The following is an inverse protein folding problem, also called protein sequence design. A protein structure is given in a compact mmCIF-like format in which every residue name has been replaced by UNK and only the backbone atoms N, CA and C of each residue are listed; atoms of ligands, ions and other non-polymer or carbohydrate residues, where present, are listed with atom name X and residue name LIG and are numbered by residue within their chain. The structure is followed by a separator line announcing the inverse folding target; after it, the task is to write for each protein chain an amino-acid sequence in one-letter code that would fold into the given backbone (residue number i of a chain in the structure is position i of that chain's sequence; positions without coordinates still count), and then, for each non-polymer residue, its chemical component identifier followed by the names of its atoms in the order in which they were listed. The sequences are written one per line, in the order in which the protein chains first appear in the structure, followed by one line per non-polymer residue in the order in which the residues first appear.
data_IF_512374723582
#
_entry.id   IF_512374723582
#
_cell.length_a   1.000
_cell.length_b   1.000
_cell.length_c   1.000
_cell.angle_alpha   90.00
_cell.angle_beta   90.00
_cell.angle_gamma   90.00
#
_symmetry.space_group_name_H-M   'P 1'
#
loop_
_entity.id
_entity.type
_entity.pdbx_description
1 polymer ?
#
# COMPACT_ATOMS: atom_id res chain seq x y z
N UNK A 1 1.11 10.74 -23.26
CA UNK A 1 2.75 10.71 -23.11
C UNK A 1 2.94 10.19 -21.60
N UNK A 2 2.38 9.07 -21.48
CA UNK A 2 2.09 7.95 -20.42
C UNK A 2 2.55 6.77 -20.55
N UNK A 3 3.97 6.72 -19.58
CA UNK A 3 4.98 5.52 -19.62
C UNK A 3 5.80 5.01 -18.70
N UNK A 4 5.79 6.30 -17.05
CA UNK A 4 6.68 5.62 -16.33
C UNK A 4 6.07 5.00 -15.32
N UNK A 5 5.64 3.83 -15.73
CA UNK A 5 5.52 2.51 -14.66
C UNK A 5 6.78 2.47 -13.85
N UNK A 6 6.88 2.71 -12.63
CA UNK A 6 7.80 2.37 -11.64
C UNK A 6 7.67 1.33 -10.74
N UNK A 7 8.41 -0.07 -11.02
CA UNK A 7 7.93 -1.11 -10.28
C UNK A 7 9.09 -1.52 -9.85
N UNK A 8 8.07 -2.82 -8.65
CA UNK A 8 9.32 -4.09 -8.22
C UNK A 8 9.70 -4.96 -10.07
N UNK A 9 10.59 -5.66 -9.28
CA UNK A 9 11.71 -6.49 -10.41
C UNK A 9 10.45 -7.17 -10.83
N UNK A 10 9.75 -7.83 -10.37
CA UNK A 10 8.87 -8.76 -11.06
C UNK A 10 7.68 -8.13 -11.91
N UNK A 11 7.01 -7.58 -10.82
CA UNK A 11 5.85 -6.55 -11.88
C UNK A 11 6.69 -5.65 -13.41
N UNK A 12 7.63 -5.07 -13.18
CA UNK A 12 8.18 -4.52 -14.39
C UNK A 12 8.71 -5.13 -15.40
N UNK A 13 9.17 -6.35 -14.99
CA UNK A 13 9.51 -8.03 -16.19
C UNK A 13 8.24 -8.35 -16.82
N UNK A 14 6.62 -8.55 -16.32
CA UNK A 14 5.76 -8.90 -16.79
C UNK A 14 5.00 -7.92 -17.80
N UNK A 15 5.06 -6.52 -17.39
CA UNK A 15 4.73 -5.50 -18.00
C UNK A 15 5.31 -5.08 -19.28
N UNK A 16 6.61 -5.15 -19.58
CA UNK A 16 7.95 -5.42 -20.39
C UNK A 16 7.72 -6.58 -21.46
N UNK A 17 7.57 -7.74 -21.14
CA UNK A 17 7.26 -8.79 -21.37
C UNK A 17 5.63 -8.57 -22.20
N UNK A 18 4.96 -8.26 -21.97
CA UNK A 18 3.62 -7.85 -22.46
C UNK A 18 3.76 -6.25 -23.35
N UNK A 19 4.90 -5.52 -24.23
CA UNK A 19 5.04 -4.56 -24.58
C UNK A 19 5.45 -3.32 -24.08
N UNK A 20 5.33 -3.40 -23.14
CA UNK A 20 4.68 -1.71 -22.22
C UNK A 20 6.21 -1.23 -22.06
N UNK A 21 6.44 0.06 -22.09
CA UNK A 21 7.40 0.51 -21.70
C UNK A 21 7.63 0.70 -20.11
N UNK A 22 8.74 0.75 -19.37
CA UNK A 22 8.63 0.71 -18.17
C UNK A 22 9.86 1.16 -17.79
N UNK A 23 10.13 1.84 -16.41
CA UNK A 23 11.41 2.19 -16.10
C UNK A 23 11.67 2.02 -15.09
N UNK A 24 12.43 1.06 -14.23
CA UNK A 24 13.28 0.56 -12.99
C UNK A 24 13.07 1.78 -12.27
N UNK A 25 12.44 1.14 -11.21
CA UNK A 25 13.18 2.33 -9.82
C UNK A 25 14.58 2.63 -9.42
N UNK A 26 15.53 1.82 -9.47
CA UNK A 26 16.58 2.30 -9.69
C UNK A 26 17.49 3.05 -10.82
N UNK A 27 16.53 3.49 -12.38
CA UNK A 27 16.53 4.43 -13.33
C UNK A 27 15.81 5.71 -12.65
N UNK A 28 15.53 5.47 -11.77
CA UNK A 28 14.60 7.31 -11.50
C UNK A 28 15.25 7.73 -10.32
N UNK A 29 15.64 7.22 -9.73
CA UNK A 29 16.20 7.20 -7.76
C UNK A 29 17.70 7.20 -8.16
N UNK A 30 18.62 6.54 -9.44
CA UNK A 30 19.25 6.88 -9.87
C UNK A 30 20.51 6.08 -8.69
N UNK A 31 19.86 5.46 -8.01
CA UNK A 31 20.48 5.14 -6.72
C UNK A 31 20.79 3.03 -7.20
N UNK A 32 21.45 1.97 -7.40
CA UNK A 32 21.67 0.56 -7.20
C UNK A 32 20.83 0.23 -6.49
N UNK A 33 20.69 -1.01 -6.89
CA UNK A 33 19.87 -2.25 -5.95
C UNK A 33 20.52 -2.54 -4.74
N UNK A 34 20.89 -2.12 -3.51
CA UNK A 34 21.49 -2.70 -2.07
C UNK A 34 20.26 -3.69 -1.11
N UNK A 35 20.93 -4.26 -0.02
CA UNK A 35 20.46 -4.84 0.60
C UNK A 35 19.18 -6.05 0.25
N UNK A 36 20.00 -6.42 -0.59
CA UNK A 36 18.58 -7.42 -1.33
C UNK A 36 17.14 -6.82 -1.98
N UNK A 37 17.49 -5.18 -1.76
CA UNK A 37 16.44 -4.71 -2.32
C UNK A 37 15.55 -4.01 -1.07
N UNK A 38 15.65 -4.35 -0.09
CA UNK A 38 14.86 -3.74 0.98
C UNK A 38 14.35 -2.35 1.24
N UNK A 39 15.61 -1.77 0.45
CA UNK A 39 15.61 -0.13 0.45
C UNK A 39 15.64 0.80 -0.23
N UNK A 40 15.03 -0.30 -1.91
CA UNK A 40 14.58 0.35 -3.45
C UNK A 40 13.93 1.63 -3.02
N UNK A 41 12.74 1.28 -2.48
CA UNK A 41 11.40 2.87 -2.89
C UNK A 41 11.74 3.21 -1.98
N UNK A 42 12.76 3.43 -0.52
CA UNK A 42 12.91 4.55 0.28
C UNK A 42 13.97 5.49 0.47
N UNK A 43 12.79 6.26 -1.13
CA UNK A 43 13.96 7.30 -1.70
C UNK A 43 13.29 8.87 -1.79
N UNK A 44 14.00 9.95 -1.48
CA UNK A 44 13.25 11.28 -2.05
C UNK A 44 12.40 11.39 -3.41
N UNK A 45 13.11 10.99 -4.25
CA UNK A 45 12.63 10.74 -5.61
C UNK A 45 11.39 10.31 -5.90
N UNK A 46 10.94 9.38 -5.12
CA UNK A 46 10.21 8.33 -5.27
C UNK A 46 8.76 9.19 -4.19
N UNK A 47 9.25 9.54 -3.18
CA UNK A 47 8.07 9.76 -1.34
C UNK A 47 8.00 11.64 -2.38
N UNK A 48 8.90 12.19 -2.80
CA UNK A 48 8.70 13.31 -3.23
C UNK A 48 7.94 13.89 -4.21
N UNK A 49 7.62 12.81 -5.35
CA UNK A 49 7.18 12.53 -6.26
C UNK A 49 5.25 12.39 -5.87
N UNK A 50 5.14 11.67 -4.74
CA UNK A 50 4.12 11.20 -3.76
C UNK A 50 4.05 12.13 -2.72
N UNK A 51 4.51 12.92 -2.36
CA UNK A 51 4.03 13.64 -1.81
C UNK A 51 4.16 15.26 -1.31
N UNK A 52 4.71 15.52 -2.85
CA UNK A 52 4.63 17.35 -3.04
C UNK A 52 3.44 17.54 -3.34
N UNK A 53 2.54 18.35 -2.92
CA UNK A 53 1.72 19.47 -2.77
C UNK A 53 1.56 20.17 -3.66
N UNK A 54 0.57 19.73 -5.46
CA UNK A 54 0.85 20.59 -6.18
C UNK A 54 0.39 22.00 -6.17
N UNK A 55 -0.57 22.48 -5.26
CA UNK A 55 -0.97 23.50 -5.28
C UNK A 55 -0.46 24.32 -4.30
N UNK A 56 0.99 23.82 -4.23
CA UNK A 56 1.93 24.48 -2.76
C UNK A 56 3.07 24.90 -3.56
N UNK A 57 3.48 25.98 -4.26
CA UNK A 57 4.64 26.67 -5.32
C UNK A 57 5.84 26.27 -4.65
N UNK A 58 6.10 26.01 -3.29
CA UNK A 58 7.07 25.76 -2.84
C UNK A 58 7.64 24.53 -2.61
N UNK A 59 6.40 23.56 -2.72
CA UNK A 59 6.72 22.13 -3.16
C UNK A 59 7.25 21.86 -4.62
N UNK A 60 6.43 22.35 -5.51
CA UNK A 60 6.92 22.62 -7.15
C UNK A 60 7.98 22.94 -6.86
N UNK A 61 8.24 24.19 -6.62
CA UNK A 61 9.82 24.53 -6.73
C UNK A 61 10.73 23.65 -6.28
N UNK A 62 10.58 22.94 -5.38
CA UNK A 62 11.27 21.67 -4.65
C UNK A 62 11.80 20.68 -5.22
N UNK A 63 10.59 20.21 -6.09
CA UNK A 63 10.60 18.95 -6.69
C UNK A 63 11.40 19.31 -8.27
N UNK A 64 11.29 20.48 -8.56
CA UNK A 64 12.08 21.21 -9.68
C UNK A 64 13.58 21.18 -9.82
N UNK A 65 13.40 21.59 -8.54
CA UNK A 65 15.01 22.04 -8.13
C UNK A 65 16.17 20.77 -7.95
N UNK A 66 15.49 19.49 -7.50
CA UNK A 66 15.56 18.12 -6.97
C UNK A 66 15.75 17.07 -8.43
N UNK A 67 14.80 17.89 -9.14
CA UNK A 67 14.78 16.81 -10.62
C UNK A 67 14.12 15.04 -10.02
N UNK A 68 12.71 16.16 -9.09
CA UNK A 68 11.79 15.05 -8.99
C UNK A 68 10.53 14.73 -9.93
N UNK A 69 9.87 13.66 -10.39
CA UNK A 69 9.03 13.58 -11.34
C UNK A 69 7.78 13.72 -10.51
N UNK A 70 6.00 14.45 -10.48
CA UNK A 70 5.27 13.79 -9.52
C UNK A 70 4.76 12.46 -10.14
N UNK A 71 4.22 11.85 -9.26
CA UNK A 71 3.42 10.31 -9.09
C UNK A 71 1.75 10.63 -9.12
N UNK A 72 1.13 10.26 -10.34
CA UNK A 72 -0.25 10.78 -10.14
C UNK A 72 -1.34 9.42 -9.28
N UNK A 73 -0.52 8.88 -9.38
CA UNK A 73 -0.80 6.71 -9.14
C UNK A 73 0.03 6.12 -8.63
N UNK A 74 -0.35 5.34 -7.63
CA UNK A 74 0.38 4.33 -7.00
C UNK A 74 -0.28 3.04 -6.81
N UNK A 75 -0.01 2.36 -7.31
CA UNK A 75 -0.96 0.77 -7.60
C UNK A 75 0.46 -0.11 -7.11
N UNK A 76 -0.42 -0.21 -5.63
CA UNK A 76 0.47 -1.76 -4.69
C UNK A 76 -0.28 -2.46 -4.00
N UNK A 77 -0.02 -3.47 -4.73
CA UNK A 77 -0.53 -4.42 -2.90
C UNK A 77 0.74 -5.23 -3.21
N UNK A 78 1.07 -5.44 -1.36
CA UNK A 78 1.99 -6.34 -0.79
C UNK A 78 1.59 -7.62 -0.48
N UNK A 79 1.68 -8.82 -0.79
CA UNK A 79 2.41 -10.17 -0.69
C UNK A 79 1.61 -10.26 0.78
N UNK A 80 0.35 -10.94 1.30
CA UNK A 80 -0.27 -11.15 2.36
C UNK A 80 1.08 -11.80 3.51
N UNK A 81 1.26 -10.78 4.30
CA UNK A 81 1.65 -11.13 5.34
C UNK A 81 1.63 -12.20 6.24
N UNK A 82 -0.25 -12.51 5.98
CA UNK A 82 -0.75 -13.49 6.44
C UNK A 82 -0.36 -14.54 5.40
N UNK A 83 -0.41 -15.33 4.36
CA UNK A 83 -0.29 -16.15 3.26
C UNK A 83 1.40 -16.87 3.90
N UNK A 84 2.05 -15.59 4.35
CA UNK A 84 3.80 -16.35 4.78
C UNK A 84 3.37 -17.20 6.12
N UNK A 85 2.87 -16.28 6.83
CA UNK A 85 2.43 -17.17 8.46
C UNK A 85 1.48 -18.19 8.56
N UNK A 86 0.94 -18.16 7.60
CA UNK A 86 0.48 -19.61 7.42
C UNK A 86 0.81 -20.81 6.93
N UNK A 87 2.07 -20.88 6.10
CA UNK A 87 3.01 -21.85 5.72
C UNK A 87 3.02 -22.73 6.97
N UNK A 88 3.50 -23.77 7.63
CA UNK A 88 3.26 -24.55 8.44
C UNK A 88 5.33 -24.52 8.44
N UNK A 89 5.82 -24.41 9.93
CA UNK A 89 6.88 -24.63 9.99
C UNK A 89 7.53 -23.46 9.69
N UNK A 90 7.01 -22.20 9.39
CA UNK A 90 7.89 -20.86 8.99
C UNK A 90 8.28 -20.15 10.15
N UNK A 91 10.03 -20.17 10.01
CA UNK A 91 10.70 -19.95 11.21
C UNK A 91 10.52 -18.04 12.07
N UNK A 92 11.32 -17.76 12.71
CA UNK A 92 11.07 -16.38 13.40
C UNK A 92 12.05 -15.93 12.13
N UNK A 93 13.14 -16.07 11.73
CA UNK A 93 13.81 -15.44 10.82
C UNK A 93 13.21 -15.20 9.44
N UNK A 94 12.46 -16.34 8.84
CA UNK A 94 11.92 -16.24 7.55
C UNK A 94 11.11 -15.09 8.16
N UNK A 95 9.72 -14.84 8.87
CA UNK A 95 8.97 -13.88 9.45
C UNK A 95 9.40 -12.74 9.17
N UNK A 96 10.11 -12.81 9.74
CA UNK A 96 11.40 -11.28 10.14
C UNK A 96 11.69 -10.33 8.45
N UNK A 97 12.06 -11.53 7.76
CA UNK A 97 12.27 -11.10 6.45
C UNK A 97 11.74 -11.22 5.34
N UNK A 98 10.02 -11.52 5.81
CA UNK A 98 8.86 -10.84 5.03
C UNK A 98 7.73 -9.40 5.08
N UNK A 99 8.48 -9.46 6.43
CA UNK A 99 7.96 -7.69 6.43
C UNK A 99 8.69 -6.91 5.37
N UNK A 100 7.70 -6.16 5.01
CA UNK A 100 7.36 -5.15 3.41
C UNK A 100 7.81 -4.19 4.59
N UNK A 101 8.44 -3.32 4.37
CA UNK A 101 8.52 -1.92 5.07
C UNK A 101 8.19 -1.14 3.97
N UNK A 102 8.35 -1.22 2.10
CA UNK A 102 8.35 -0.06 1.34
C UNK A 102 7.11 -0.04 1.08
N UNK A 103 6.40 -0.73 0.72
CA UNK A 103 5.13 -1.50 0.35
C UNK A 103 4.10 -0.40 1.34
N UNK A 104 4.36 -1.14 2.32
CA UNK A 104 3.14 -0.19 3.34
C UNK A 104 3.55 1.60 3.36
N UNK A 105 5.16 1.68 3.10
CA UNK A 105 5.58 3.05 3.56
C UNK A 105 4.93 4.15 2.10
N UNK A 106 4.96 3.27 0.99
CA UNK A 106 4.43 3.93 0.03
C UNK A 106 2.81 4.42 -0.26
N UNK A 107 2.22 3.28 0.14
CA UNK A 107 0.96 3.38 0.60
C UNK A 107 0.30 4.53 1.41
N UNK A 108 1.02 4.18 2.45
CA UNK A 108 0.86 5.51 3.51
C UNK A 108 1.15 6.82 2.44
N UNK A 109 1.85 7.02 1.83
CA UNK A 109 2.45 8.59 1.38
C UNK A 109 1.31 8.82 0.63
N UNK A 110 1.41 7.97 -0.40
CA UNK A 110 0.02 8.54 -1.34
C UNK A 110 -1.40 8.51 -1.17
N UNK A 111 -2.05 7.35 0.33
CA UNK A 111 -3.31 7.76 0.88
C UNK A 111 -3.14 9.32 1.38
N UNK A 112 -1.69 9.16 2.41
CA UNK A 112 -1.75 11.01 2.92
C UNK A 112 -1.96 12.26 1.86
N UNK A 113 -1.62 12.16 0.38
CA UNK A 113 -1.69 12.78 -0.30
C UNK A 113 -2.73 12.62 -1.37
N UNK A 114 -3.88 12.21 -0.90
CA UNK A 114 -4.97 11.82 -1.79
C UNK A 114 -5.76 12.88 -2.50
N UNK A 115 -5.29 14.26 -2.21
CA UNK A 115 -5.25 15.75 -2.93
C UNK A 115 -5.04 15.87 -4.51
N UNK A 116 -3.64 14.78 -4.65
CA UNK A 116 -3.15 15.12 -5.86
C UNK A 116 -2.43 12.93 -6.21
N UNK A 117 -2.95 12.31 -5.30
CA UNK A 117 -2.39 11.11 -6.01
C UNK A 117 -3.81 10.09 -5.44
N UNK A 118 -4.14 9.41 -6.44
CA UNK A 118 -4.62 8.13 -6.25
C UNK A 118 -3.78 6.77 -6.19
N UNK A 119 -4.54 6.11 -4.78
CA UNK A 119 -4.01 5.12 -4.62
C UNK A 119 -4.64 3.74 -4.60
N UNK A 120 -4.34 2.72 -5.34
CA UNK A 120 -4.73 1.66 -5.37
C UNK A 120 -4.18 0.25 -4.47
N UNK A 121 -5.15 -0.56 -3.83
CA UNK A 121 -4.42 -1.49 -2.93
C UNK A 121 -4.81 -2.91 -3.50
N UNK A 122 -5.80 -2.78 -4.30
CA UNK A 122 -6.91 -3.96 -4.52
C UNK A 122 -7.00 -4.12 -5.97
N UNK A 123 -7.06 -5.24 -6.73
CA UNK A 123 -7.14 -5.42 -8.12
C UNK A 123 -8.57 -5.27 -8.11
N UNK A 124 -10.04 -5.03 -7.28
CA UNK A 124 -11.11 -4.56 -7.81
C UNK A 124 -11.66 -3.41 -7.46
N UNK A 125 -10.73 -2.88 -7.84
CA UNK A 125 -10.58 -1.25 -7.78
C UNK A 125 -10.35 -0.58 -9.03
N UNK A 126 -9.56 -1.44 -9.92
CA UNK A 126 -9.42 -1.13 -11.38
C UNK A 126 -9.90 -0.54 -12.38
N UNK A 127 -11.13 -1.13 -12.30
CA UNK A 127 -12.55 -0.42 -13.40
C UNK A 127 -13.19 0.83 -12.67
N UNK A 128 -12.84 1.16 -11.14
CA UNK A 128 -13.32 2.00 -10.71
C UNK A 128 -11.83 3.34 -11.85
N UNK A 129 -10.72 2.61 -11.46
CA UNK A 129 -10.00 3.71 -11.67
C UNK A 129 -10.15 3.84 -13.15
N UNK A 130 -10.06 2.83 -13.93
CA UNK A 130 -10.25 2.83 -15.71
C UNK A 130 -10.99 3.86 -16.23
N UNK A 131 -12.48 4.27 -15.37
CA UNK A 131 -13.61 4.87 -15.64
C UNK A 131 -12.98 6.28 -15.56
N UNK A 132 -12.20 6.84 -14.72
CA UNK A 132 -11.64 7.79 -14.33
C UNK A 132 -10.52 8.27 -15.00
N UNK A 133 -9.83 7.11 -15.93
CA UNK A 133 -8.94 7.89 -17.08
C UNK A 133 -9.54 8.16 -18.50
N UNK A 134 -9.43 9.84 -18.67
CA UNK A 134 -10.16 10.39 -19.94
C UNK A 134 -8.79 11.07 -20.72
N UNK A 135 -8.72 11.22 -21.78
CA UNK A 135 -7.99 11.73 -22.95
C UNK A 135 -6.66 11.04 -22.26
N UNK A 136 -5.92 9.71 -22.03
CA UNK A 136 -5.03 9.38 -21.11
C UNK A 136 -4.61 9.99 -20.20
N UNK A 137 -5.26 10.59 -19.35
CA UNK A 137 -4.98 11.45 -18.28
C UNK A 137 -6.07 10.69 -17.14
N UNK A 138 -5.90 10.50 -16.00
CA UNK A 138 -5.90 10.42 -15.13
C UNK A 138 -6.67 11.48 -14.35
N UNK A 139 -7.77 11.50 -13.80
CA UNK A 139 -8.99 12.27 -13.61
C UNK A 139 -8.37 12.43 -12.03
N UNK A 140 -8.17 13.28 -11.42
CA UNK A 140 -7.91 13.36 -10.14
C UNK A 140 -9.48 13.50 -9.40
N UNK A 141 -9.95 12.84 -9.16
CA UNK A 141 -11.06 13.47 -7.78
C UNK A 141 -11.07 12.58 -6.31
N UNK A 142 -10.84 13.87 -6.00
CA UNK A 142 -10.69 14.19 -5.00
C UNK A 142 -11.64 13.43 -3.44
N UNK A 143 -12.78 12.96 -3.86
CA UNK A 143 -13.57 12.68 -3.18
C UNK A 143 -13.56 11.19 -3.48
N UNK A 144 -13.29 10.38 -4.91
CA UNK A 144 -13.08 8.97 -4.88
C UNK A 144 -11.35 8.87 -4.40
N UNK A 145 -10.88 9.70 -4.28
CA UNK A 145 -8.88 9.13 -3.67
C UNK A 145 -9.16 9.24 -2.41
N UNK A 146 -10.07 10.37 -1.85
CA UNK A 146 -10.03 9.95 0.02
C UNK A 146 -10.87 8.87 0.32
N UNK A 147 -11.79 8.37 -0.79
CA UNK A 147 -12.36 6.71 -0.49
C UNK A 147 -10.80 5.75 -0.66
N UNK A 148 -10.78 5.89 -1.35
CA UNK A 148 -9.31 4.97 -1.72
C UNK A 148 -8.36 4.84 -0.70
N UNK A 149 -8.12 6.13 -0.39
CA UNK A 149 -6.76 6.47 0.76
C UNK A 149 -7.92 5.82 1.98
N UNK A 150 -9.03 5.95 2.50
CA UNK A 150 -9.64 5.21 3.55
C UNK A 150 -9.24 3.57 3.55
N UNK A 151 -9.66 2.95 2.19
CA UNK A 151 -9.65 1.65 1.92
C UNK A 151 -7.88 1.35 2.01
N UNK A 152 -6.90 2.15 1.41
CA UNK A 152 -5.21 1.88 1.46
C UNK A 152 -4.86 2.02 3.12
N UNK A 153 -5.42 3.41 4.11
CA UNK A 153 -5.39 3.24 5.79
C UNK A 153 -5.36 1.73 6.16
N UNK A 154 -6.82 1.26 5.58
CA UNK A 154 -7.85 0.24 6.43
C UNK A 154 -6.84 -1.23 6.06
N UNK A 155 -6.12 -1.07 5.21
CA UNK A 155 -5.26 -1.82 4.10
C UNK A 155 -4.10 -2.41 5.05
N UNK A 156 -3.31 -1.30 5.08
CA UNK A 156 -1.78 -1.24 5.76
C UNK A 156 -2.70 -1.55 7.72
N UNK A 157 -3.18 -1.08 8.38
CA UNK A 157 -4.05 -1.49 9.50
C UNK A 157 -3.66 -2.75 9.96
N UNK A 158 -4.95 -3.80 8.69
CA UNK A 158 -4.74 -5.07 8.71
C UNK A 158 -3.36 -5.85 8.60
N UNK A 159 -2.68 -5.41 8.00
CA UNK A 159 -1.37 -5.69 7.56
C UNK A 159 -0.09 -5.71 8.87
N UNK A 160 -0.24 -4.35 9.33
CA UNK A 160 0.13 -4.43 10.69
C UNK A 160 -0.46 -5.23 12.17
N UNK A 161 -1.73 -5.10 11.62
CA UNK A 161 -2.15 -6.18 12.71
C UNK A 161 -1.93 -7.58 12.92
N UNK A 162 -1.46 -8.32 11.55
CA UNK A 162 -1.32 -9.64 11.04
C UNK A 162 0.32 -9.16 11.77
N UNK A 163 1.25 -8.51 11.59
CA UNK A 163 2.59 -8.64 12.43
C UNK A 163 2.27 -8.47 13.58
N UNK A 164 1.77 -7.83 14.22
CA UNK A 164 1.62 -7.45 15.41
C UNK A 164 1.66 -8.76 16.55
N UNK A 165 0.22 -9.47 16.14
CA UNK A 165 -0.42 -10.44 16.45
C UNK A 165 0.27 -12.05 16.19
N UNK A 166 1.15 -12.02 15.21
CA UNK A 166 1.64 -13.08 14.93
C UNK A 166 2.82 -12.90 15.73
N UNK A 167 4.10 -11.95 15.77
CA UNK A 167 4.83 -11.84 16.56
C UNK A 167 4.82 -11.40 18.21
N UNK A 168 3.75 -11.25 18.27
CA UNK A 168 3.38 -11.34 19.38
C UNK A 168 3.06 -13.00 20.28
N UNK A 169 3.55 -13.94 19.84
CA UNK A 169 3.52 -15.21 19.72
C UNK A 169 4.41 -15.72 19.51
N UNK A 170 5.02 -15.12 18.66
CA UNK A 170 6.24 -16.19 18.23
C UNK A 170 7.37 -15.60 19.32
N UNK A 171 8.56 -16.07 19.59
CA UNK A 171 10.07 -16.12 20.23
C UNK A 171 10.79 -16.12 19.21
N UNK A 172 12.05 -15.73 19.20
CA UNK A 172 13.28 -15.89 18.59
C UNK A 172 13.63 -17.10 18.37
N UNK A 173 13.40 -18.21 19.37
CA UNK A 173 13.38 -19.61 19.21
C UNK A 173 12.88 -20.75 18.39
N UNK A 174 11.81 -19.55 17.79
CA UNK A 174 10.67 -20.01 17.18
C UNK A 174 9.44 -21.26 18.28
N UNK A 175 9.66 -20.90 19.22
CA UNK A 175 8.45 -21.01 19.94
C UNK A 175 7.35 -20.64 20.35
N UNK A 176 6.31 -20.85 20.59
CA UNK A 176 4.98 -20.04 20.60
C UNK A 176 4.28 -19.95 21.60
N UNK A 177 4.00 -18.80 22.44
CA UNK A 177 2.98 -18.81 23.25
C UNK A 177 1.96 -18.75 22.74
N UNK A 178 0.94 -19.40 23.50
CA UNK A 178 -0.69 -19.54 23.44
C UNK A 178 -1.56 -18.45 22.97
N UNK A 179 -1.30 -17.49 23.60
CA UNK A 179 -1.67 -15.89 23.42
C UNK A 179 -0.36 -14.50 23.17
N UNK A 180 -1.40 -13.68 22.71
CA UNK A 180 -0.27 -12.57 22.57
C UNK A 180 -0.52 -11.53 24.06
N UNK A 181 0.21 -10.72 24.57
CA UNK A 181 -0.13 -9.66 25.57
C UNK A 181 -0.96 -8.36 24.95
N UNK A 182 -0.72 -8.68 23.78
CA UNK A 182 -1.41 -6.98 22.66
C UNK A 182 -2.43 -8.44 21.67
N UNK A 183 -3.86 -8.31 21.38
CA UNK A 183 -4.64 -8.65 20.41
C UNK A 183 -4.99 -6.93 19.60
N UNK A 184 -4.22 -7.09 18.34
CA UNK A 184 -4.89 -6.15 17.75
C UNK A 184 -6.11 -6.59 15.97
N UNK A 185 -7.60 -6.52 16.68
CA UNK A 185 -8.60 -7.14 15.57
C UNK A 185 -8.93 -6.06 14.44
N UNK A 186 -9.10 -6.74 13.19
CA UNK A 186 -9.37 -5.80 12.33
C UNK A 186 -10.78 -6.60 12.15
N UNK A 187 -11.87 -5.84 11.21
CA UNK A 187 -12.82 -6.12 11.03
C UNK A 187 -13.65 -5.32 9.73
N UNK A 188 -14.39 -5.93 8.82
CA UNK A 188 -14.83 -5.49 7.87
C UNK A 188 -16.32 -5.30 8.00
N UNK A 189 -17.06 -4.47 7.56
CA UNK A 189 -18.41 -4.13 7.91
C UNK A 189 -19.52 -5.12 6.54
N UNK A 190 -19.83 -5.94 6.97
CA UNK A 190 -20.72 -6.32 5.84
C UNK A 190 -22.14 -5.89 5.43
N UNK A 191 -22.48 -5.24 6.53
CA UNK A 191 -24.37 -4.52 6.08
C UNK A 191 -24.58 -4.13 7.51
N UNK A 192 -25.54 -2.69 7.48
CA UNK A 192 -25.97 -2.26 8.52
C UNK A 192 -27.72 -3.15 8.93
N UNK A 193 -27.77 -3.30 10.31
CA UNK A 193 -28.87 -4.41 10.91
C UNK A 193 -29.77 -3.14 11.15
N UNK A 194 -31.07 -3.52 11.29
CA UNK A 194 -31.96 -2.70 11.55
C UNK A 194 -31.93 -1.95 13.17
N UNK A 195 -31.54 -2.60 13.83
CA UNK A 195 -31.24 -1.86 15.07
C UNK A 195 -29.99 -3.00 16.18
N UNK A 196 -29.61 -2.34 16.93
CA UNK A 196 -29.13 -3.19 17.74
C UNK A 196 -29.83 -3.99 18.69
N UNK A 197 -29.76 -4.51 20.34
CA UNK A 197 -31.20 -4.80 20.97
C UNK A 197 -31.83 -4.41 21.41
N UNK A 198 -32.10 -3.54 21.51
CA UNK A 198 -33.20 -1.74 21.08
C UNK A 198 -33.37 -1.01 20.05
N UNK A 199 -34.86 -0.94 19.73
CA UNK A 199 -34.97 -0.34 18.30
C UNK A 199 -34.07 1.18 18.40
N UNK A 200 -33.80 1.72 19.16
CA UNK A 200 -33.13 2.95 18.81
C UNK A 200 -31.64 3.27 19.05
N UNK A 201 -31.05 2.11 19.13
CA UNK A 201 -29.96 1.78 18.69
C UNK A 201 -29.53 1.60 17.41
N UNK A 202 -28.73 1.88 17.10
CA UNK A 202 -27.67 1.75 15.61
C UNK A 202 -26.95 0.42 15.87
N UNK A 203 -26.77 -0.38 14.66
CA UNK A 203 -25.89 -1.65 14.76
C UNK A 203 -25.36 -1.98 13.36
N UNK A 204 -24.39 -2.64 13.15
CA UNK A 204 -23.54 -3.19 11.92
C UNK A 204 -23.47 -5.00 12.07
N UNK A 205 -23.44 -5.49 11.41
CA UNK A 205 -22.51 -6.37 11.22
C UNK A 205 -20.75 -6.76 10.73
N UNK A 206 -20.17 -6.72 11.62
CA UNK A 206 -18.73 -6.88 11.28
C UNK A 206 -18.31 -8.72 11.18
N UNK A 207 -17.28 -8.85 10.21
CA UNK A 207 -17.13 -9.58 10.14
C UNK A 207 -15.27 -9.65 9.74
N UNK A 208 -14.31 -10.34 9.81
CA UNK A 208 -13.08 -10.91 9.63
C UNK A 208 -12.87 -11.95 8.54
N UNK A 209 -12.65 -11.31 7.87
CA UNK A 209 -12.40 -11.51 6.43
C UNK A 209 -10.80 -12.78 6.33
N UNK A 210 -11.26 -14.17 6.16
CA UNK A 210 -10.24 -15.54 6.55
C UNK A 210 -8.96 -15.17 5.33
#
# INVERSE_FOLDING_TARGET
MWSRNYLKRGTAKYLRDSGLDVKDVSEVTGFPEMLDGRVKTLHPKIHGGILAIRENPSHIKDTETNNIDLIDLVVVNFYPFEETIKKEGVSFQETIENIDIGGPTIVRAAAKNFQDVSVIVDSEDYDLLISNIKDNEIMVDKNLNYTLAKKAFSYVANYDASISNHLGILKTDNTKNKMPDTLTLHFEKAYDLRYGENPHQDASFLFKKN
#
